data_IF_494392759333
#
_entry.id   IF_494392759333
#
_cell.length_a   1.000
_cell.length_b   1.000
_cell.length_c   1.000
_cell.angle_alpha   90.00
_cell.angle_beta   90.00
_cell.angle_gamma   90.00
#
_symmetry.space_group_name_H-M   'P 1'
#
loop_
_entity.id
_entity.type
_entity.pdbx_description
1 polymer ?
#
# COMPACT_ATOMS: atom_id res chain seq x y z
N UNK A 1 22.78 -38.31 19.08
CA UNK A 1 21.92 -37.76 18.64
C UNK A 1 21.63 -36.42 18.84
N UNK A 2 21.40 -36.06 17.22
CA UNK A 2 20.91 -34.48 16.96
C UNK A 2 19.77 -34.18 17.21
N UNK A 3 18.89 -33.36 17.87
CA UNK A 3 17.65 -32.77 17.78
C UNK A 3 17.33 -32.25 16.26
N UNK A 4 16.16 -32.17 15.52
CA UNK A 4 15.61 -31.88 14.41
C UNK A 4 15.60 -30.85 14.61
N UNK A 5 16.24 -29.44 13.88
CA UNK A 5 15.52 -27.90 13.86
C UNK A 5 14.03 -28.22 13.54
N UNK A 6 13.26 -27.44 14.29
CA UNK A 6 12.28 -26.56 13.39
C UNK A 6 12.61 -25.77 12.67
N UNK A 7 11.95 -25.97 11.24
CA UNK A 7 12.15 -25.23 9.92
C UNK A 7 11.14 -24.63 9.80
N UNK A 8 11.17 -23.16 9.79
CA UNK A 8 9.61 -22.47 9.50
C UNK A 8 9.42 -22.31 8.32
N UNK A 9 10.12 -22.77 7.20
CA UNK A 9 10.13 -22.59 5.86
C UNK A 9 8.85 -23.38 4.90
N UNK A 10 8.10 -23.74 5.82
CA UNK A 10 6.82 -24.87 5.09
C UNK A 10 5.73 -23.87 4.71
N UNK A 11 5.52 -22.64 5.44
CA UNK A 11 4.57 -22.16 5.04
C UNK A 11 4.60 -21.18 3.53
N UNK A 12 5.15 -21.03 2.95
CA UNK A 12 5.84 -20.38 1.59
C UNK A 12 5.40 -21.12 0.16
N UNK A 13 5.20 -22.71 0.82
CA UNK A 13 5.01 -23.79 -0.22
C UNK A 13 3.47 -23.53 -0.91
N UNK A 14 2.80 -23.50 -0.05
CA UNK A 14 1.02 -23.96 -0.55
C UNK A 14 0.54 -22.98 -0.97
N UNK A 15 1.10 -22.14 -1.74
CA UNK A 15 0.27 -21.00 -2.68
C UNK A 15 0.98 -21.15 -4.63
N UNK A 16 1.33 -21.73 -4.42
CA UNK A 16 1.56 -22.38 -5.79
C UNK A 16 0.80 -23.62 -6.28
N UNK A 17 -0.16 -23.65 -6.56
CA UNK A 17 -1.62 -24.18 -7.83
C UNK A 17 -2.87 -23.60 -8.27
N UNK A 18 -3.26 -22.81 -8.49
CA UNK A 18 -4.14 -22.13 -9.62
C UNK A 18 -3.33 -21.63 -10.41
N UNK A 19 -3.47 -22.28 -12.08
CA UNK A 19 -2.69 -21.46 -12.84
C UNK A 19 -2.99 -19.90 -13.02
N UNK A 20 -2.00 -19.48 -13.97
CA UNK A 20 -1.44 -17.96 -13.66
C UNK A 20 -2.04 -17.08 -14.24
N UNK A 21 -3.57 -16.79 -13.32
CA UNK A 21 -4.62 -16.02 -14.21
C UNK A 21 -4.90 -15.34 -12.60
N UNK A 22 -4.95 -13.65 -12.96
CA UNK A 22 -4.85 -12.90 -11.78
C UNK A 22 -6.67 -12.43 -11.58
N UNK A 23 -6.82 -13.47 -10.45
CA UNK A 23 -8.05 -13.21 -9.53
C UNK A 23 -8.51 -11.62 -9.54
N UNK A 24 -9.80 -11.65 -9.75
CA UNK A 24 -10.86 -10.46 -9.45
C UNK A 24 -9.92 -9.58 -7.87
N UNK A 25 -10.09 -10.30 -7.13
CA UNK A 25 -9.41 -9.80 -5.88
C UNK A 25 -7.72 -9.21 -5.99
N UNK A 26 -7.04 -9.56 -6.84
CA UNK A 26 -5.77 -9.40 -7.44
C UNK A 26 -5.68 -7.70 -8.23
N UNK A 27 -6.91 -8.06 -9.23
CA UNK A 27 -7.44 -7.18 -10.23
C UNK A 27 -7.65 -5.89 -8.94
N UNK A 28 -8.49 -5.59 -7.81
CA UNK A 28 -8.95 -5.09 -6.98
C UNK A 28 -7.58 -4.69 -6.44
N UNK A 29 -6.98 -5.06 -5.55
CA UNK A 29 -5.57 -4.72 -4.92
C UNK A 29 -4.92 -3.95 -5.97
N UNK A 30 -4.01 -4.56 -7.60
CA UNK A 30 -3.90 -3.48 -8.54
C UNK A 30 -4.14 -2.38 -8.73
N UNK A 31 -5.45 -2.21 -8.83
CA UNK A 31 -6.23 -0.85 -9.24
C UNK A 31 -6.00 0.02 -8.04
N UNK A 32 -6.52 -0.20 -6.85
CA UNK A 32 -6.12 0.19 -5.68
C UNK A 32 -4.92 1.08 -5.87
N UNK A 33 -3.60 -0.08 -5.58
CA UNK A 33 -2.52 0.35 -5.63
C UNK A 33 -1.95 0.95 -6.88
N UNK A 34 -2.65 1.05 -7.50
CA UNK A 34 -2.41 2.04 -8.95
C UNK A 34 -2.21 3.48 -8.56
N UNK A 35 -3.94 3.51 -8.05
CA UNK A 35 -4.44 4.53 -7.73
C UNK A 35 -3.38 5.76 -6.43
N UNK A 36 -3.35 4.83 -5.37
CA UNK A 36 -2.23 5.40 -4.80
C UNK A 36 -0.76 5.89 -5.11
N UNK A 37 -0.07 4.95 -6.13
CA UNK A 37 0.40 5.47 -6.69
C UNK A 37 0.18 6.99 -7.77
N UNK A 38 -0.66 7.15 -8.66
CA UNK A 38 -0.95 8.23 -8.93
C UNK A 38 -1.30 9.29 -8.31
N UNK A 39 -1.72 9.09 -7.30
CA UNK A 39 -1.75 10.02 -5.76
C UNK A 39 -0.67 10.29 -5.25
N UNK A 40 0.41 9.72 -5.37
CA UNK A 40 1.95 10.26 -4.90
C UNK A 40 2.40 10.37 -5.79
N UNK A 41 2.43 10.26 -7.28
CA UNK A 41 3.26 10.93 -8.71
C UNK A 41 2.58 12.73 -8.34
N UNK A 42 1.50 12.79 -8.32
CA UNK A 42 0.64 14.21 -7.99
C UNK A 42 1.28 14.94 -7.70
N UNK A 43 1.44 14.56 -6.16
CA UNK A 43 1.79 15.25 -5.20
C UNK A 43 3.31 15.73 -4.91
N UNK A 44 4.37 14.64 -5.31
CA UNK A 44 5.76 14.67 -5.38
C UNK A 44 5.73 16.16 -6.00
N UNK A 45 5.72 16.74 -6.77
CA UNK A 45 5.97 17.97 -7.48
C UNK A 45 5.83 19.34 -6.23
N UNK A 46 4.56 18.96 -6.01
CA UNK A 46 3.90 20.20 -5.57
C UNK A 46 4.89 20.23 -3.97
N UNK A 47 5.20 19.00 -3.24
CA UNK A 47 6.11 18.84 -2.10
C UNK A 47 7.68 19.57 -3.12
N UNK A 48 8.07 19.03 -4.16
CA UNK A 48 9.14 19.63 -4.26
C UNK A 48 9.56 21.40 -5.06
N UNK A 49 8.12 21.90 -5.22
CA UNK A 49 7.75 22.97 -5.47
C UNK A 49 7.94 23.81 -4.20
N UNK A 50 7.23 23.57 -3.61
CA UNK A 50 6.92 24.42 -2.08
C UNK A 50 8.25 24.31 -1.10
N UNK A 51 9.28 22.97 -1.61
CA UNK A 51 10.55 23.34 -1.06
C UNK A 51 11.21 23.85 -1.51
N UNK A 52 11.21 24.52 -2.76
CA UNK A 52 12.25 25.38 -3.48
C UNK A 52 11.82 26.85 -3.62
N UNK A 53 10.47 27.12 -3.40
CA UNK A 53 10.26 28.75 -3.16
C UNK A 53 10.29 29.50 -2.64
N UNK A 54 10.57 30.54 -2.84
CA UNK A 54 11.04 31.85 -1.85
C UNK A 54 10.22 32.34 -1.00
N UNK A 55 9.16 31.67 -0.54
CA UNK A 55 8.31 32.36 0.24
C UNK A 55 8.74 32.49 1.82
N UNK A 56 8.16 33.43 2.32
CA UNK A 56 8.90 33.36 3.76
C UNK A 56 8.30 31.97 4.48
N UNK A 57 9.16 31.76 5.35
CA UNK A 57 9.56 30.55 6.18
C UNK A 57 8.21 29.97 7.25
N UNK A 58 7.38 30.44 7.24
CA UNK A 58 6.26 30.51 7.93
C UNK A 58 4.89 30.53 7.50
N UNK A 59 4.98 31.23 6.09
CA UNK A 59 3.67 30.88 5.12
C UNK A 59 4.06 29.38 4.20
N UNK A 60 5.73 28.54 4.18
CA UNK A 60 6.23 27.64 3.73
C UNK A 60 5.53 26.42 4.89
N UNK A 61 5.74 26.63 6.15
CA UNK A 61 5.49 25.65 7.10
C UNK A 61 3.75 25.64 6.65
N UNK A 62 3.12 27.05 6.92
CA UNK A 62 1.23 26.66 6.94
C UNK A 62 0.89 26.00 4.92
N UNK A 63 1.59 25.88 4.19
CA UNK A 63 1.73 25.64 2.83
C UNK A 63 1.52 24.00 2.85
N UNK A 64 2.65 23.85 3.57
CA UNK A 64 3.19 22.59 3.82
C UNK A 64 2.49 21.54 4.92
N UNK A 65 1.91 22.10 6.09
CA UNK A 65 1.13 21.73 6.60
C UNK A 65 -0.74 21.12 5.92
N UNK A 66 -1.02 22.01 5.17
CA UNK A 66 -2.09 22.07 4.18
C UNK A 66 -1.90 21.04 3.09
N UNK A 67 -0.52 20.81 2.40
CA UNK A 67 -0.55 20.33 1.71
C UNK A 67 -0.26 18.42 1.91
N UNK A 68 0.35 18.43 3.31
CA UNK A 68 0.36 17.04 3.80
C UNK A 68 -1.23 16.96 4.52
N UNK A 69 -2.19 17.49 4.75
CA UNK A 69 -3.33 17.30 5.00
C UNK A 69 -4.17 16.29 4.03
N UNK A 70 -3.91 17.41 3.51
CA UNK A 70 -4.51 17.51 1.74
C UNK A 70 -4.32 15.95 0.94
N UNK A 71 -2.68 15.84 0.82
CA UNK A 71 -2.30 14.37 0.68
C UNK A 71 -3.09 13.29 1.44
N UNK A 72 -2.96 13.30 2.74
CA UNK A 72 -3.02 12.11 3.59
C UNK A 72 -4.41 12.07 3.45
N UNK A 73 -5.53 13.01 3.54
CA UNK A 73 -7.03 12.64 3.54
C UNK A 73 -7.22 12.48 2.31
N UNK A 74 -6.79 12.34 0.74
CA UNK A 74 -7.17 11.50 -0.47
C UNK A 74 -6.33 10.29 -0.26
N UNK A 75 -5.04 9.94 0.26
CA UNK A 75 -4.79 8.64 0.20
C UNK A 75 -5.28 7.22 1.08
N UNK A 76 -5.90 8.17 2.31
CA UNK A 76 -6.69 7.32 3.47
C UNK A 76 -7.43 6.53 3.29
N UNK A 77 -9.00 7.14 2.25
CA UNK A 77 -9.56 5.83 1.79
C UNK A 77 -9.18 4.30 0.77
N UNK A 78 -8.15 5.09 0.28
CA UNK A 78 -7.72 3.71 -0.24
C UNK A 78 -6.58 2.68 0.26
N UNK A 79 -6.19 3.80 1.10
CA UNK A 79 -5.09 3.05 2.09
C UNK A 79 -5.95 1.99 3.09
N UNK A 80 -7.18 2.18 3.46
CA UNK A 80 -7.93 1.37 4.18
C UNK A 80 -8.53 -0.20 3.32
N UNK A 81 -8.95 0.66 2.01
CA UNK A 81 -9.16 -0.05 0.91
C UNK A 81 -8.23 -1.16 0.89
N UNK A 82 -6.82 -1.36 0.99
CA UNK A 82 -6.06 -1.96 0.46
C UNK A 82 -6.04 -3.01 1.71
N UNK A 83 -5.79 -2.56 2.79
CA UNK A 83 -5.36 -2.97 3.43
C UNK A 83 -6.80 -4.30 3.81
N UNK A 84 -8.21 -4.10 4.16
CA UNK A 84 -9.34 -4.48 3.62
C UNK A 84 -9.26 -5.87 2.34
N UNK A 85 -9.03 -5.71 1.70
CA UNK A 85 -8.60 -6.59 0.29
C UNK A 85 -7.43 -7.46 0.47
N UNK A 86 -6.52 -6.93 1.30
CA UNK A 86 -5.23 -8.35 1.64
C UNK A 86 -5.65 -8.78 2.58
N UNK A 87 -6.61 -8.43 3.60
CA UNK A 87 -6.92 -9.33 4.41
C UNK A 87 -7.49 -10.26 4.45
N UNK A 88 -8.90 -9.98 3.27
CA UNK A 88 -9.40 -10.43 2.54
C UNK A 88 -8.81 -12.01 1.57
N UNK A 89 -7.55 -11.52 1.07
CA UNK A 89 -6.75 -12.52 0.35
C UNK A 89 -5.83 -13.48 1.09
N UNK A 90 -5.71 -12.92 2.50
CA UNK A 90 -5.49 -14.03 3.52
C UNK A 90 -6.35 -14.90 4.01
N UNK A 91 -7.68 -14.74 4.31
CA UNK A 91 -8.52 -15.31 4.48
C UNK A 91 -9.25 -16.16 3.45
N UNK A 92 -9.18 -16.13 2.34
CA UNK A 92 -9.66 -16.98 1.47
C UNK A 92 -8.95 -18.36 0.74
N UNK A 93 -7.45 -17.91 1.34
CA UNK A 93 -6.55 -18.89 1.20
C UNK A 93 -6.68 -20.04 2.47
N UNK A 94 -7.24 -19.67 3.49
CA UNK A 94 -7.41 -20.50 4.82
C UNK A 94 -8.85 -21.71 4.45
N UNK A 95 -7.97 -23.34 4.34
CA UNK A 95 -8.68 -24.00 4.23
C UNK A 95 -10.07 -24.44 5.06
N UNK A 96 -11.04 -24.41 4.49
CA UNK A 96 -12.19 -24.49 5.50
C UNK A 96 -12.38 -25.96 6.25
N UNK A 97 -12.49 -26.02 7.25
CA UNK A 97 -12.52 -27.07 8.13
C UNK A 97 -13.91 -27.98 8.23
#
# INVERSE_FOLDING_TARGET
MRSAQDNPTDNYRARRDVGGMLTELDLKILWVSRTLSDIDYRYEPEFVRLRQSSAHKDIKKLMREALISTYRRKRAPYVKLLAELRRQQLTSGAPKA
#
